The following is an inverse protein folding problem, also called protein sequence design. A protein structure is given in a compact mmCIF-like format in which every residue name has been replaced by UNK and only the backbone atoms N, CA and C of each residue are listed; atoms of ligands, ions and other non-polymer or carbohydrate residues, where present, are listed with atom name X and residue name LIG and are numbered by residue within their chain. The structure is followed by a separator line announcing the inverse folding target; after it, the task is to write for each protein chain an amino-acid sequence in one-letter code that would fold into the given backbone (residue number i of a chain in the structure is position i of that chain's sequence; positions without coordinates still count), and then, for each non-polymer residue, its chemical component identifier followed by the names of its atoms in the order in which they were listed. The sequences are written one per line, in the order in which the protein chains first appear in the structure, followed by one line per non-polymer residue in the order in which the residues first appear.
data_IF_702945026997
#
_entry.id   IF_702945026997
#
_cell.length_a   1.000
_cell.length_b   1.000
_cell.length_c   1.000
_cell.angle_alpha   90.00
_cell.angle_beta   90.00
_cell.angle_gamma   90.00
#
_symmetry.space_group_name_H-M   'P 1'
#
loop_
_entity.id
_entity.type
_entity.pdbx_description
1 polymer ?
#
# COMPACT_ATOMS: atom_id res chain seq x y z
N UNK A 1 21.16 31.70 25.98
CA UNK A 1 22.34 30.16 26.22
C UNK A 1 21.46 28.99 25.13
N UNK A 2 22.08 28.77 23.47
CA UNK A 2 21.13 28.07 22.92
C UNK A 2 22.12 26.76 23.08
N UNK A 3 21.46 25.64 23.52
CA UNK A 3 22.22 24.36 23.92
C UNK A 3 21.78 23.29 22.18
N UNK A 4 23.50 23.76 22.16
CA UNK A 4 23.53 23.22 20.17
C UNK A 4 23.05 21.70 20.10
N UNK A 5 22.79 21.72 19.09
CA UNK A 5 21.76 20.08 19.08
C UNK A 5 22.81 18.91 19.16
N UNK A 6 22.97 18.09 20.35
CA UNK A 6 23.79 17.23 20.86
C UNK A 6 23.79 16.12 20.74
N UNK A 7 23.31 15.93 19.34
CA UNK A 7 23.67 14.35 18.33
C UNK A 7 24.11 15.09 17.36
N UNK A 8 25.29 15.67 16.72
CA UNK A 8 25.61 16.29 16.26
C UNK A 8 26.99 15.72 15.41
N UNK A 9 27.68 15.30 16.81
CA UNK A 9 28.59 13.95 17.10
C UNK A 9 27.95 12.73 16.73
N UNK A 10 27.04 11.86 16.61
CA UNK A 10 26.35 10.86 16.42
C UNK A 10 25.78 10.78 14.65
N UNK A 11 25.14 11.76 13.91
CA UNK A 11 24.91 12.11 12.86
C UNK A 11 26.32 11.93 11.92
N UNK A 12 27.16 12.84 12.31
CA UNK A 12 28.46 12.64 11.61
C UNK A 12 28.86 11.60 11.52
N UNK A 13 28.68 10.20 12.66
CA UNK A 13 29.76 9.44 12.99
C UNK A 13 28.82 8.15 12.13
N UNK A 14 27.84 7.94 11.86
CA UNK A 14 26.43 7.55 10.93
C UNK A 14 26.78 7.87 9.80
N UNK A 15 27.01 9.22 9.73
CA UNK A 15 27.35 9.46 7.71
C UNK A 15 28.61 8.79 7.79
N UNK A 16 30.00 8.70 8.17
CA UNK A 16 30.99 8.07 7.77
C UNK A 16 31.04 6.98 7.91
N UNK A 17 30.19 6.06 8.61
CA UNK A 17 30.01 4.83 8.47
C UNK A 17 29.75 4.67 7.13
N UNK A 18 28.44 5.11 7.02
CA UNK A 18 27.70 4.74 5.66
C UNK A 18 28.74 4.97 4.48
N UNK A 19 29.14 5.97 4.21
CA UNK A 19 30.00 6.08 3.12
C UNK A 19 31.30 5.29 2.77
N UNK A 20 31.89 4.64 3.89
CA UNK A 20 33.08 3.64 4.26
C UNK A 20 32.39 2.62 3.57
N UNK A 21 30.90 2.20 3.82
CA UNK A 21 30.85 0.41 3.30
C UNK A 21 29.87 0.83 2.52
N UNK A 22 30.07 2.24 1.72
CA UNK A 22 29.08 2.22 0.35
C UNK A 22 27.28 1.97 0.56
N UNK A 23 26.99 1.87 1.87
CA UNK A 23 25.80 1.98 1.64
C UNK A 23 24.73 3.24 1.90
N UNK A 24 24.21 3.71 1.03
CA UNK A 24 23.08 4.28 0.58
C UNK A 24 21.72 4.53 1.67
N UNK A 25 22.27 5.38 2.32
CA UNK A 25 21.06 5.43 3.48
C UNK A 25 19.82 5.42 2.99
N UNK A 26 19.01 4.29 2.95
CA UNK A 26 17.99 4.25 2.33
C UNK A 26 16.99 5.81 2.98
N UNK A 27 16.68 6.90 1.91
CA UNK A 27 15.72 7.62 1.75
C UNK A 27 14.82 7.41 2.93
N UNK A 28 14.74 8.07 4.22
CA UNK A 28 12.95 8.08 5.27
C UNK A 28 11.69 8.15 4.35
N UNK A 29 11.74 8.54 3.08
CA UNK A 29 10.75 8.73 1.85
C UNK A 29 10.72 6.79 1.78
N UNK A 30 10.24 5.97 2.80
CA UNK A 30 9.73 5.07 2.52
C UNK A 30 8.17 5.85 2.25
N UNK A 31 7.76 5.69 0.65
CA UNK A 31 6.31 6.64 0.49
C UNK A 31 5.41 5.55 1.44
N UNK A 32 5.21 6.39 2.19
CA UNK A 32 4.10 6.30 3.60
C UNK A 32 2.88 6.39 2.66
N UNK A 33 2.34 5.48 1.83
CA UNK A 33 0.92 5.26 1.37
C UNK A 33 -0.14 5.62 2.52
N UNK A 34 -0.12 7.05 2.55
CA UNK A 34 -1.58 7.52 3.50
C UNK A 34 -2.80 6.14 3.12
N UNK A 35 -3.48 5.94 3.52
CA UNK A 35 -4.55 5.22 3.87
C UNK A 35 -5.17 6.31 3.48
N UNK A 36 -6.29 5.67 2.24
CA UNK A 36 -7.31 5.91 1.91
C UNK A 36 -8.67 5.05 1.66
N UNK A 37 -9.96 4.82 2.06
CA UNK A 37 -10.55 3.59 1.63
C UNK A 37 -11.08 3.41 0.01
N UNK A 38 -10.59 4.25 -0.87
CA UNK A 38 -10.65 4.10 -1.83
C UNK A 38 -9.46 2.81 -2.27
N UNK A 39 -8.52 3.10 -1.76
CA UNK A 39 -6.85 2.78 -1.90
C UNK A 39 -6.89 0.96 -1.49
N UNK A 40 -7.42 1.27 -0.34
CA UNK A 40 -7.63 0.06 0.46
C UNK A 40 -8.82 -1.22 -0.57
N UNK A 41 -9.75 -0.64 -0.81
CA UNK A 41 -10.53 -1.78 -1.68
C UNK A 41 -10.03 -1.85 -2.76
N UNK A 42 -9.53 -1.09 -3.60
CA UNK A 42 -8.42 -0.77 -4.33
C UNK A 42 -7.45 -2.54 -4.73
N UNK A 43 -6.73 -2.12 -3.41
CA UNK A 43 -5.98 -3.31 -2.83
C UNK A 43 -6.42 -4.77 -2.50
N UNK A 44 -8.06 -4.46 -2.06
CA UNK A 44 -8.78 -5.96 -1.94
C UNK A 44 -9.01 -6.23 -3.80
N UNK A 45 -9.70 -5.70 -4.07
CA UNK A 45 -9.93 -5.82 -5.39
C UNK A 45 -8.76 -6.28 -6.05
N UNK A 46 -7.86 -5.89 -6.29
CA UNK A 46 -6.41 -6.83 -7.05
C UNK A 46 -6.13 -8.06 -6.46
N UNK A 47 -5.91 -8.15 -5.04
CA UNK A 47 -6.11 -9.60 -4.65
C UNK A 47 -6.82 -10.48 -4.81
N UNK A 48 -8.15 -10.14 -5.08
CA UNK A 48 -9.02 -10.87 -5.18
C UNK A 48 -9.10 -11.08 -6.72
N UNK A 49 -8.94 -10.41 -8.02
CA UNK A 49 -8.52 -10.93 -9.15
C UNK A 49 -7.02 -11.55 -9.32
N UNK A 50 -5.93 -10.90 -8.99
CA UNK A 50 -4.88 -11.81 -8.99
C UNK A 50 -4.65 -12.95 -8.33
N UNK A 51 -5.49 -13.24 -7.29
CA UNK A 51 -4.79 -14.65 -6.67
C UNK A 51 -5.98 -15.60 -6.60
N UNK A 52 -6.99 -15.34 -7.05
CA UNK A 52 -8.72 -15.81 -7.38
C UNK A 52 -9.28 -16.20 -5.76
N UNK A 53 -8.97 -15.29 -5.10
CA UNK A 53 -9.74 -15.10 -3.83
C UNK A 53 -11.09 -14.84 -3.61
N UNK A 54 -11.93 -15.32 -2.93
CA UNK A 54 -13.37 -15.20 -2.74
C UNK A 54 -13.21 -13.91 -1.97
N UNK A 55 -14.77 -13.11 -2.92
CA UNK A 55 -14.88 -11.87 -2.14
C UNK A 55 -15.27 -11.66 -0.91
N UNK A 56 -15.77 -13.05 -0.03
CA UNK A 56 -15.93 -13.49 1.03
C UNK A 56 -15.23 -12.72 2.23
N UNK A 57 -13.63 -13.07 1.82
CA UNK A 57 -12.43 -13.11 2.54
C UNK A 57 -12.24 -11.32 3.31
N UNK A 58 -13.06 -10.92 3.38
CA UNK A 58 -13.02 -9.12 3.84
C UNK A 58 -14.10 -9.51 4.59
N UNK A 59 -14.92 -10.51 5.17
CA UNK A 59 -15.79 -10.77 6.39
C UNK A 59 -14.82 -12.13 7.45
N UNK A 60 -13.61 -12.47 6.87
CA UNK A 60 -12.97 -13.70 7.35
C UNK A 60 -12.32 -13.02 8.73
N UNK A 61 -12.70 -13.67 10.06
CA UNK A 61 -12.55 -13.24 11.34
C UNK A 61 -11.35 -12.88 11.37
N UNK A 62 -10.45 -13.52 10.91
CA UNK A 62 -8.51 -13.03 10.94
C UNK A 62 -8.22 -11.90 10.40
N UNK A 63 -8.87 -12.05 8.92
CA UNK A 63 -8.75 -10.92 8.25
C UNK A 63 -9.13 -8.94 9.03
N UNK A 64 -10.51 -9.62 9.48
CA UNK A 64 -10.63 -8.17 10.51
C UNK A 64 -9.75 -8.20 11.81
N UNK A 65 -9.92 -9.16 12.72
CA UNK A 65 -8.52 -8.84 13.09
C UNK A 65 -7.00 -7.96 12.47
N UNK A 66 -5.95 -8.87 11.23
CA UNK A 66 -5.68 -7.74 10.65
C UNK A 66 -5.38 -6.32 10.68
N UNK A 67 -6.52 -6.42 10.17
CA UNK A 67 -6.72 -4.28 9.66
C UNK A 67 -7.30 -3.86 10.80
N UNK A 68 -7.92 -4.35 12.00
CA UNK A 68 -7.91 -3.47 13.00
C UNK A 68 -6.39 -3.35 13.50
N UNK A 69 -5.90 -4.63 14.06
CA UNK A 69 -4.41 -4.72 14.56
C UNK A 69 -3.61 -3.51 13.85
N UNK A 70 -3.39 -3.57 12.66
CA UNK A 70 -2.90 -2.54 11.67
C UNK A 70 -3.21 -0.89 11.39
N UNK A 71 -4.57 -0.67 11.82
CA UNK A 71 -5.44 0.53 12.23
C UNK A 71 -6.94 0.43 12.58
N UNK A 72 -6.75 0.60 13.68
CA UNK A 72 -7.95 0.63 14.45
C UNK A 72 -9.27 1.42 13.72
N UNK A 73 -10.53 1.42 13.86
CA UNK A 73 -11.41 1.70 13.49
C UNK A 73 -11.73 1.59 11.58
N UNK A 74 -10.71 0.81 10.97
CA UNK A 74 -10.92 0.98 9.76
C UNK A 74 -12.21 0.56 9.35
N UNK A 75 -12.85 1.02 8.43
CA UNK A 75 -14.30 0.18 7.59
C UNK A 75 -13.95 -0.66 6.49
N UNK A 76 -14.60 -2.08 6.73
CA UNK A 76 -14.05 -2.93 5.79
C UNK A 76 -15.46 -3.28 5.02
N UNK A 77 -14.61 -3.21 3.48
CA UNK A 77 -16.04 -2.99 2.36
C UNK A 77 -16.85 -4.61 2.51
N UNK A 78 -17.82 -4.02 2.29
CA UNK A 78 -18.93 -5.33 2.19
C UNK A 78 -18.16 -6.68 0.41
N UNK A 79 -18.72 -7.71 0.90
CA UNK A 79 -18.10 -8.80 -0.14
C UNK A 79 -19.00 -8.25 -1.43
N UNK A 80 -19.99 -7.71 -1.53
CA UNK A 80 -20.78 -6.92 -2.46
C UNK A 80 -19.70 -6.08 -3.37
N UNK A 81 -20.06 -5.16 -2.36
CA UNK A 81 -18.72 -3.90 -2.77
C UNK A 81 -17.41 -4.09 -3.62
N UNK A 82 -16.57 -5.21 -3.15
CA UNK A 82 -15.34 -6.09 -3.36
C UNK A 82 -15.50 -6.60 -4.65
N UNK A 83 -17.20 -7.34 -5.05
CA UNK A 83 -17.63 -7.68 -6.34
C UNK A 83 -17.61 -7.03 -7.38
N UNK A 84 -18.36 -6.03 -7.14
CA UNK A 84 -18.55 -4.57 -8.26
C UNK A 84 -17.47 -3.96 -8.30
N UNK A 85 -16.81 -3.69 -7.70
CA UNK A 85 -15.11 -2.99 -7.98
C UNK A 85 -14.30 -3.99 -8.60
N UNK A 86 -14.53 -5.79 -8.26
CA UNK A 86 -13.74 -6.36 -9.41
C UNK A 86 -14.84 -6.16 -11.15
N UNK A 87 -15.67 -6.04 -11.09
CA UNK A 87 -16.15 -6.01 -12.17
C UNK A 87 -15.79 -4.62 -12.85
N UNK A 88 -15.76 -3.64 -12.47
CA UNK A 88 -15.76 -2.36 -12.55
C UNK A 88 -14.29 -1.98 -13.11
N UNK A 89 -13.06 -2.77 -12.53
CA UNK A 89 -12.18 -3.25 -12.88
C UNK A 89 -11.82 -3.74 -14.00
N UNK A 90 -12.73 -4.75 -14.51
CA UNK A 90 -12.65 -5.59 -15.47
C UNK A 90 -12.69 -4.80 -17.03
N UNK A 91 -14.33 -4.34 -16.69
CA UNK A 91 -15.02 -3.28 -17.80
C UNK A 91 -14.00 -2.58 -18.58
N UNK A 92 -13.27 -1.74 -17.50
CA UNK A 92 -12.49 -0.43 -16.91
C UNK A 92 -11.04 -0.76 -18.61
N UNK A 93 -10.26 -1.83 -17.67
CA UNK A 93 -9.01 -2.40 -18.48
C UNK A 93 -9.70 -3.21 -19.54
N UNK A 94 -10.39 -4.01 -19.75
CA UNK A 94 -10.81 -4.44 -21.23
C UNK A 94 -11.59 -3.50 -21.75
N UNK A 95 -11.68 -2.07 -22.03
CA UNK A 95 -11.91 -1.13 -22.89
C UNK A 95 -10.43 -0.15 -23.52
N UNK A 96 -9.47 -0.25 -22.59
CA UNK A 96 -8.17 -0.31 -22.38
C UNK A 96 -7.13 -1.02 -23.51
N UNK A 97 -7.49 -2.53 -23.18
CA UNK A 97 -6.46 -3.16 -23.57
C UNK A 97 -7.19 -3.27 -25.35
N UNK A 98 -8.32 -3.21 -25.63
CA UNK A 98 -9.74 -3.02 -26.85
C UNK A 98 -8.74 -1.87 -27.45
N UNK A 99 -8.55 -0.76 -26.76
CA UNK A 99 -8.32 0.32 -27.94
C UNK A 99 -6.78 0.35 -27.86
N UNK A 100 -6.00 -0.26 -27.27
CA UNK A 100 -4.60 -0.52 -27.52
C UNK A 100 -4.19 -1.38 -28.84
N UNK A 101 -5.27 -2.40 -28.87
CA UNK A 101 -4.66 -3.38 -30.18
C UNK A 101 -5.53 -2.81 -31.22
N UNK A 102 -6.58 -2.22 -31.45
CA UNK A 102 -6.73 -2.11 -31.99
C UNK A 102 -6.50 -0.07 -33.44
N UNK A 103 -5.58 0.01 -32.83
CA UNK A 103 -4.40 1.12 -32.96
C UNK A 103 -2.85 0.38 -33.40
N UNK A 104 -2.90 -0.47 -33.37
CA UNK A 104 -1.66 -1.66 -33.94
C UNK A 104 -2.31 -2.48 -34.99
#
# INVERSE_FOLDING_TARGET
MATGSGTSNLRTGVAKCLDRNHITQPSADAKVIAYSPENHRALIALRCAARNRPFNMVADPEYIQEVQMLRSNTSIPHPSTVSTDVQQIYVTMSNIVRDYLVVS
#
